data_IF_629137013426
#
_entry.id   IF_629137013426
#
_cell.length_a   1.000
_cell.length_b   1.000
_cell.length_c   1.000
_cell.angle_alpha   90.00
_cell.angle_beta   90.00
_cell.angle_gamma   90.00
#
_symmetry.space_group_name_H-M   'P 1'
#
loop_
_entity.id
_entity.type
_entity.pdbx_description
1 polymer ?
#
# COMPACT_ATOMS: atom_id res chain seq x y z
N UNK A 1 0.15 16.81 40.13
CA UNK A 1 1.70 15.87 40.31
C UNK A 1 1.74 15.37 38.71
N UNK A 2 1.84 16.37 37.80
CA UNK A 2 2.68 15.99 36.71
C UNK A 2 3.08 14.72 35.90
N UNK A 3 2.66 13.49 35.19
CA UNK A 3 3.45 12.55 34.98
C UNK A 3 4.16 13.38 33.90
N UNK A 4 5.50 13.85 33.64
CA UNK A 4 6.30 13.87 32.62
C UNK A 4 5.98 12.75 32.03
N UNK A 5 5.58 12.48 30.64
CA UNK A 5 5.47 11.75 29.99
C UNK A 5 7.27 11.72 29.42
N UNK A 6 7.68 10.48 29.30
CA UNK A 6 9.00 10.04 29.37
C UNK A 6 9.20 10.44 27.79
N UNK A 7 9.36 11.28 27.61
CA UNK A 7 9.73 11.16 25.88
C UNK A 7 10.95 10.04 25.35
N UNK A 8 10.52 9.03 24.64
CA UNK A 8 11.49 7.80 23.87
C UNK A 8 10.17 7.58 22.64
N UNK A 9 10.64 8.13 21.34
CA UNK A 9 9.96 7.69 19.94
C UNK A 9 9.18 6.94 19.58
N UNK A 10 8.11 6.68 20.13
CA UNK A 10 7.25 5.67 20.45
C UNK A 10 6.28 6.53 19.18
N UNK A 11 6.11 6.01 18.02
CA UNK A 11 4.99 6.34 16.99
C UNK A 11 3.78 5.83 17.37
N UNK A 12 2.85 6.55 16.58
CA UNK A 12 1.48 6.33 16.86
C UNK A 12 1.15 4.88 16.43
N UNK A 13 -0.08 4.64 16.97
CA UNK A 13 -0.31 2.89 16.27
C UNK A 13 -0.78 3.00 15.07
N UNK A 14 -0.83 4.20 14.26
CA UNK A 14 -1.88 4.27 12.81
C UNK A 14 -0.45 4.70 12.15
N UNK A 15 0.55 5.30 12.28
CA UNK A 15 1.94 5.54 11.90
C UNK A 15 2.56 4.59 11.65
N UNK A 16 2.73 3.76 12.78
CA UNK A 16 3.66 2.46 12.48
C UNK A 16 2.80 1.80 11.63
N UNK A 17 1.63 1.42 11.71
CA UNK A 17 0.44 0.58 10.66
C UNK A 17 1.04 1.02 9.30
N UNK A 18 0.73 2.26 9.17
CA UNK A 18 0.70 3.13 7.63
C UNK A 18 2.10 2.24 7.17
N UNK A 19 3.46 2.72 7.65
CA UNK A 19 4.33 2.48 7.65
C UNK A 19 5.19 0.94 7.50
N UNK A 20 4.17 0.36 8.00
CA UNK A 20 4.24 -1.34 7.89
C UNK A 20 3.80 -1.68 6.46
N UNK A 21 2.41 -1.00 6.70
CA UNK A 21 1.73 -1.24 5.01
C UNK A 21 2.57 -0.89 3.84
N UNK A 22 2.97 0.09 3.73
CA UNK A 22 3.82 0.29 3.10
C UNK A 22 5.04 -0.40 2.48
N UNK A 23 5.48 -1.10 3.34
CA UNK A 23 6.68 -2.12 3.70
C UNK A 23 6.16 -3.19 2.54
N UNK A 24 4.93 -3.09 3.07
CA UNK A 24 4.47 -4.48 2.81
C UNK A 24 4.00 -4.17 1.15
N UNK A 25 3.54 -3.25 1.19
CA UNK A 25 3.02 -2.97 -0.32
C UNK A 25 4.29 -2.95 -1.55
N UNK A 26 5.17 -2.14 -0.83
CA UNK A 26 6.73 -2.35 -1.94
C UNK A 26 7.01 -3.68 -2.18
N UNK A 27 7.05 -4.58 -1.16
CA UNK A 27 7.39 -5.58 -1.42
C UNK A 27 6.90 -6.76 -1.85
N UNK A 28 5.37 -6.52 -2.37
CA UNK A 28 4.38 -7.42 -3.02
C UNK A 28 4.91 -6.65 -4.44
N UNK A 29 4.80 -5.58 -4.78
CA UNK A 29 4.74 -4.74 -6.02
C UNK A 29 6.53 -5.40 -6.59
N UNK A 30 7.23 -5.53 -5.82
CA UNK A 30 8.49 -6.13 -6.58
C UNK A 30 8.28 -7.48 -6.89
N UNK A 31 7.62 -8.42 -5.98
CA UNK A 31 7.51 -9.88 -6.31
C UNK A 31 6.43 -10.05 -7.04
N UNK A 32 5.56 -9.21 -7.90
CA UNK A 32 5.16 -9.16 -9.15
C UNK A 32 5.46 -8.52 -10.04
N UNK A 33 6.47 -7.70 -10.32
CA UNK A 33 7.58 -7.81 -11.08
C UNK A 33 8.88 -8.63 -11.78
N UNK A 34 8.94 -8.84 -10.33
CA UNK A 34 9.76 -9.97 -10.33
C UNK A 34 9.20 -11.30 -10.97
N UNK A 35 8.33 -11.73 -10.51
CA UNK A 35 7.73 -13.04 -11.38
C UNK A 35 7.07 -12.41 -12.90
N UNK A 36 6.33 -11.10 -13.34
CA UNK A 36 6.53 -10.93 -14.66
C UNK A 36 7.38 -11.00 -15.71
N UNK A 37 8.55 -10.58 -14.94
CA UNK A 37 9.93 -10.70 -15.69
C UNK A 37 10.42 -12.06 -16.27
N UNK A 38 10.02 -13.11 -14.94
CA UNK A 38 10.67 -14.27 -15.07
C UNK A 38 9.56 -15.45 -16.19
N UNK A 39 8.36 -14.95 -15.39
CA UNK A 39 7.35 -15.33 -16.34
C UNK A 39 7.59 -14.61 -18.12
N UNK A 40 7.56 -13.62 -18.48
CA UNK A 40 8.05 -12.86 -19.88
C UNK A 40 9.06 -13.62 -20.46
N UNK A 41 10.12 -14.44 -19.35
CA UNK A 41 11.37 -15.08 -20.00
C UNK A 41 11.18 -16.47 -20.56
N UNK A 42 10.47 -17.29 -19.38
CA UNK A 42 9.31 -18.61 -19.62
C UNK A 42 8.91 -19.00 -21.28
N UNK A 43 8.17 -17.81 -21.64
CA UNK A 43 7.59 -17.77 -23.07
C UNK A 43 8.72 -17.97 -24.69
N UNK A 44 10.17 -17.60 -23.59
CA UNK A 44 11.52 -17.75 -24.53
C UNK A 44 12.29 -19.13 -24.59
N UNK A 45 12.36 -19.14 -23.24
CA UNK A 45 13.47 -20.10 -22.40
C UNK A 45 12.10 -20.55 -21.02
N UNK A 46 11.81 -21.91 -21.36
CA UNK A 46 11.07 -22.67 -20.22
C UNK A 46 11.92 -23.27 -19.20
N UNK A 47 11.88 -22.01 -18.25
CA UNK A 47 12.64 -22.14 -17.11
C UNK A 47 11.99 -23.02 -15.97
N UNK A 48 12.45 -23.10 -14.48
CA UNK A 48 11.48 -23.16 -13.28
C UNK A 48 11.18 -21.77 -12.95
N UNK A 49 9.81 -21.52 -12.81
CA UNK A 49 9.04 -19.90 -12.15
C UNK A 49 9.02 -20.19 -10.47
N UNK A 50 9.67 -21.55 -9.84
CA UNK A 50 9.19 -22.27 -8.76
C UNK A 50 9.56 -20.75 -7.50
N UNK A 51 10.52 -20.33 -7.38
CA UNK A 51 11.49 -19.42 -6.59
C UNK A 51 10.13 -17.75 -6.80
N UNK A 52 10.26 -17.58 -8.39
CA UNK A 52 9.13 -16.10 -7.84
C UNK A 52 7.70 -16.04 -7.87
N UNK A 53 6.86 -17.71 -8.05
CA UNK A 53 6.02 -17.60 -7.61
C UNK A 53 5.77 -17.66 -6.24
N UNK A 54 6.86 -18.70 -5.48
CA UNK A 54 7.18 -18.98 -3.78
C UNK A 54 7.39 -16.91 -3.12
N UNK A 55 7.95 -16.24 -3.75
CA UNK A 55 8.66 -15.07 -3.43
C UNK A 55 6.91 -14.17 -3.49
N UNK A 56 6.51 -13.89 -4.60
CA UNK A 56 5.22 -13.66 -4.97
C UNK A 56 4.22 -14.68 -3.51
N UNK A 57 3.80 -15.56 -3.49
CA UNK A 57 2.98 -16.41 -2.77
C UNK A 57 3.30 -15.51 -0.97
N UNK A 58 4.57 -15.58 -0.94
CA UNK A 58 4.33 -14.78 0.81
C UNK A 58 4.39 -13.46 0.68
N UNK A 59 5.22 -12.50 0.28
CA UNK A 59 4.60 -11.21 -0.09
C UNK A 59 2.72 -10.96 -0.40
N UNK A 60 2.26 -11.58 -0.76
CA UNK A 60 0.92 -11.48 -0.98
C UNK A 60 0.02 -12.30 0.43
N UNK A 61 0.56 -13.30 1.36
CA UNK A 61 0.36 -13.55 2.17
C UNK A 61 0.24 -12.56 3.40
N UNK A 62 1.82 -11.80 3.63
CA UNK A 62 2.03 -11.35 4.03
C UNK A 62 0.99 -9.36 4.08
N UNK A 63 1.15 -9.35 3.22
CA UNK A 63 -0.02 -8.54 2.81
C UNK A 63 -1.57 -8.29 3.13
N UNK A 64 -2.31 -9.32 2.64
CA UNK A 64 -3.68 -9.88 2.90
C UNK A 64 -4.01 -9.55 3.81
N UNK A 65 -3.97 -9.47 5.24
CA UNK A 65 -4.22 -9.34 6.85
C UNK A 65 -3.92 -7.96 6.78
N UNK A 66 -3.38 -7.44 6.30
CA UNK A 66 -3.13 -5.96 6.51
C UNK A 66 -4.19 -4.67 5.96
N UNK A 67 -4.85 -5.56 4.93
CA UNK A 67 -5.53 -4.63 3.93
C UNK A 67 -7.10 -4.42 4.35
N UNK A 68 -7.74 -4.72 5.39
CA UNK A 68 -8.82 -4.61 5.98
C UNK A 68 -8.86 -3.47 7.04
N UNK A 69 -7.45 -3.57 7.65
CA UNK A 69 -6.98 -1.79 8.49
C UNK A 69 -6.64 -1.17 7.84
N UNK A 70 -6.04 -1.14 6.67
CA UNK A 70 -5.51 0.23 5.50
C UNK A 70 -6.67 0.55 5.25
N UNK A 71 -7.86 -0.39 4.55
CA UNK A 71 -9.29 0.45 4.35
C UNK A 71 -9.88 1.55 5.34
N UNK A 72 -9.99 0.65 6.53
CA UNK A 72 -10.42 1.69 7.79
C UNK A 72 -9.84 2.87 7.73
N UNK A 73 -8.01 3.01 7.64
CA UNK A 73 -7.66 3.96 8.21
C UNK A 73 -7.65 4.79 6.85
N UNK A 74 -7.97 4.20 5.72
CA UNK A 74 -8.21 5.12 4.53
C UNK A 74 -9.63 6.33 4.54
N UNK A 75 -10.10 5.20 4.99
CA UNK A 75 -11.78 5.68 5.32
C UNK A 75 -11.88 7.03 6.53
N UNK A 76 -11.34 6.85 7.46
CA UNK A 76 -11.03 7.40 8.72
C UNK A 76 -10.36 9.04 8.03
N UNK A 77 -9.20 9.28 7.12
CA UNK A 77 -9.05 9.83 6.52
C UNK A 77 -9.56 10.42 5.33
N UNK A 78 -10.64 10.37 4.66
CA UNK A 78 -11.65 10.55 3.55
C UNK A 78 -11.45 10.18 2.64
N UNK A 79 -9.68 9.68 2.51
CA UNK A 79 -9.24 8.80 1.38
C UNK A 79 -10.10 7.74 0.40
N UNK A 80 -9.96 7.89 -0.86
CA UNK A 80 -10.57 6.68 -2.12
C UNK A 80 -9.55 5.30 -1.57
N UNK A 81 -10.84 4.31 -1.95
CA UNK A 81 -10.03 2.70 -1.56
C UNK A 81 -9.24 2.53 -2.64
N UNK A 82 -7.81 2.12 -2.94
CA UNK A 82 -6.85 1.92 -3.46
C UNK A 82 -6.91 0.13 -3.66
N UNK A 83 -7.29 -0.66 -2.35
CA UNK A 83 -7.09 -2.10 -1.83
C UNK A 83 -7.97 -2.70 -2.77
N UNK A 84 -8.89 -2.51 -2.94
CA UNK A 84 -9.78 -3.86 -3.63
C UNK A 84 -9.32 -4.38 -4.72
N UNK A 85 -8.15 -3.49 -5.62
CA UNK A 85 -7.44 -4.13 -6.51
C UNK A 85 -6.24 -5.07 -6.50
N UNK A 86 -5.80 -5.30 -5.34
CA UNK A 86 -4.60 -5.87 -4.96
C UNK A 86 -5.55 -7.73 -4.25
N UNK A 87 -6.50 -7.37 -3.92
CA UNK A 87 -7.10 -8.62 -3.51
C UNK A 87 -7.39 -9.77 -4.63
N UNK A 88 -7.47 -8.88 -5.81
CA UNK A 88 -8.20 -10.06 -7.05
C UNK A 88 -7.30 -10.36 -7.96
N UNK A 89 -5.52 -10.01 -7.58
CA UNK A 89 -4.79 -10.35 -8.57
C UNK A 89 -3.93 -11.84 -8.25
N UNK A 90 -4.29 -12.25 -9.05
CA UNK A 90 -3.60 -13.90 -9.11
C UNK A 90 -2.95 -14.19 -10.34
N UNK A 91 -1.80 -14.20 -9.97
CA UNK A 91 -0.32 -14.33 -11.03
C UNK A 91 -0.89 -16.01 -11.25
N UNK A 92 -0.55 -16.84 -12.14
CA UNK A 92 -0.34 -17.84 -13.14
C UNK A 92 -0.89 -18.52 -13.11
N UNK A 93 -2.61 -18.11 -13.59
CA UNK A 93 -3.40 -19.07 -14.03
C UNK A 93 -3.93 -18.81 -15.91
N UNK A 94 -3.12 -17.78 -16.34
CA UNK A 94 -2.95 -17.91 -17.60
C UNK A 94 -2.19 -18.59 -18.16
N UNK A 95 -2.42 -18.76 -19.97
CA UNK A 95 -0.91 -19.88 -20.43
C UNK A 95 -0.03 -18.59 -20.95
N UNK A 96 1.23 -18.97 -21.05
CA UNK A 96 2.19 -17.98 -21.31
C UNK A 96 2.05 -17.75 -23.08
N UNK A 97 1.21 -18.08 -23.49
CA UNK A 97 1.12 -17.65 -24.67
C UNK A 97 0.09 -16.17 -24.82
N UNK A 98 -0.42 -15.91 -24.13
CA UNK A 98 -1.38 -14.59 -24.00
C UNK A 98 -0.65 -13.72 -23.08
N UNK A 99 -0.09 -12.86 -24.00
CA UNK A 99 0.61 -11.41 -23.79
C UNK A 99 -0.54 -10.79 -22.34
N UNK A 100 -0.28 -11.56 -21.24
CA UNK A 100 -1.04 -10.48 -20.57
C UNK A 100 -0.73 -9.22 -20.09
N UNK A 101 -1.87 -8.54 -19.69
CA UNK A 101 -1.21 -6.95 -19.52
C UNK A 101 -0.29 -7.36 -18.13
N UNK A 102 0.12 -6.35 -17.53
CA UNK A 102 0.52 -6.77 -15.92
C UNK A 102 -0.07 -6.69 -14.72
N UNK A 103 -0.57 -7.67 -14.14
CA UNK A 103 -1.51 -7.89 -13.14
C UNK A 103 -1.94 -7.22 -12.52
N UNK A 104 -0.85 -5.90 -12.31
CA UNK A 104 -1.40 -4.97 -11.52
C UNK A 104 -1.14 -3.82 -12.44
N UNK A 105 -2.06 -2.63 -13.17
CA UNK A 105 -2.05 -1.63 -14.05
C UNK A 105 -1.32 -0.93 -14.05
N UNK A 106 -0.38 0.25 -14.35
CA UNK A 106 0.27 1.71 -14.12
C UNK A 106 -0.97 2.28 -13.06
N UNK A 107 -1.87 2.58 -13.28
CA UNK A 107 -2.82 3.18 -12.60
C UNK A 107 -3.52 2.63 -11.30
N UNK A 108 -3.11 1.54 -10.94
CA UNK A 108 -3.55 0.92 -10.05
C UNK A 108 -2.51 1.27 -8.88
N UNK A 109 -1.06 0.89 -9.69
CA UNK A 109 0.46 1.03 -8.84
C UNK A 109 0.29 2.43 -8.88
N UNK A 110 -0.07 3.35 -9.20
CA UNK A 110 -0.48 5.24 -8.89
C UNK A 110 -0.98 5.31 -7.90
N UNK A 111 -2.75 4.77 -7.77
CA UNK A 111 -3.41 4.98 -6.86
C UNK A 111 -2.70 4.75 -5.64
N UNK A 112 -2.55 3.50 -5.67
CA UNK A 112 -2.05 2.49 -4.40
C UNK A 112 -0.84 3.38 -4.05
N UNK A 113 0.23 3.99 -4.43
CA UNK A 113 1.65 4.93 -4.26
C UNK A 113 0.92 6.44 -3.44
N UNK A 114 0.36 6.83 -4.15
CA UNK A 114 -1.07 7.88 -3.88
C UNK A 114 -1.34 7.97 -2.32
N UNK A 115 -2.00 6.66 -2.02
CA UNK A 115 -3.09 6.59 -0.93
C UNK A 115 -1.83 6.32 0.01
N UNK A 116 -0.77 5.44 -0.02
CA UNK A 116 0.07 5.18 0.81
C UNK A 116 0.77 6.86 1.59
N UNK A 117 1.32 7.33 0.37
CA UNK A 117 2.36 8.36 0.79
C UNK A 117 0.66 9.76 1.83
N UNK A 118 -0.39 9.81 1.29
CA UNK A 118 -1.24 10.40 2.04
C UNK A 118 -1.93 9.92 2.87
N UNK A 119 -1.51 8.21 3.69
CA UNK A 119 -2.13 7.63 4.39
C UNK A 119 -0.92 8.49 5.69
N UNK A 120 0.59 8.09 5.20
CA UNK A 120 1.71 8.18 6.04
C UNK A 120 1.53 9.41 6.47
N UNK A 121 1.08 10.86 5.21
CA UNK A 121 0.79 12.40 5.85
C UNK A 121 0.31 12.10 7.04
N UNK A 122 -0.72 11.93 6.69
CA UNK A 122 -2.15 11.70 7.76
C UNK A 122 -1.98 11.41 8.52
N UNK A 123 -1.22 10.28 9.11
CA UNK A 123 -1.04 9.65 10.44
C UNK A 123 0.04 10.43 10.85
N UNK A 124 0.98 11.13 10.10
CA UNK A 124 1.87 11.92 11.01
C UNK A 124 1.50 13.25 11.38
N UNK A 125 0.46 13.95 10.31
CA UNK A 125 0.00 14.98 11.03
C UNK A 125 -0.91 15.10 12.45
N UNK A 126 -1.42 13.39 12.32
CA UNK A 126 -2.05 13.43 13.43
C UNK A 126 -1.71 13.53 15.04
N UNK A 127 -0.89 12.52 14.38
CA UNK A 127 0.57 12.19 15.77
C UNK A 127 1.17 13.44 16.38
N UNK A 128 1.61 14.62 15.67
CA UNK A 128 2.37 15.62 15.58
C UNK A 128 1.32 16.98 15.74
N UNK A 129 -0.25 16.96 16.12
CA UNK A 129 -1.57 17.55 16.09
C UNK A 129 -1.94 17.43 17.20
N UNK A 130 -1.58 16.36 17.82
CA UNK A 130 -1.66 15.96 19.18
C UNK A 130 -1.08 16.72 20.52
N UNK A 131 -0.81 17.11 19.67
CA UNK A 131 0.38 17.92 20.61
C UNK A 131 -0.15 19.48 20.74
N UNK A 132 -1.00 20.08 19.87
CA UNK A 132 -1.27 21.86 19.81
C UNK A 132 -2.61 21.24 19.27
N UNK A 133 -3.43 21.04 20.40
CA UNK A 133 -5.16 21.91 20.34
C UNK A 133 -5.95 20.81 19.93
N UNK A 134 -7.45 20.88 20.24
CA UNK A 134 -8.85 20.05 20.11
C UNK A 134 -9.04 21.20 19.26
N UNK A 135 -9.46 20.97 17.74
CA UNK A 135 -10.54 21.83 17.28
C UNK A 135 -11.31 20.74 16.01
N UNK A 136 -12.29 20.25 15.84
CA UNK A 136 -13.00 19.63 14.53
C UNK A 136 -12.27 20.35 13.57
N UNK A 137 -11.05 19.40 13.03
CA UNK A 137 -10.35 19.71 12.09
C UNK A 137 -11.68 19.88 10.72
N UNK A 138 -11.90 20.65 10.29
CA UNK A 138 -12.52 20.76 8.96
C UNK A 138 -11.82 20.22 8.19
N UNK A 139 -11.84 18.88 7.01
CA UNK A 139 -11.82 18.91 5.75
C UNK A 139 -10.07 19.24 5.33
N UNK A 140 -9.04 18.97 6.14
CA UNK A 140 -8.11 19.23 5.71
C UNK A 140 -7.00 19.61 4.27
N UNK A 141 -6.51 19.91 3.99
CA UNK A 141 -5.77 20.36 2.31
C UNK A 141 -5.40 19.33 1.31
N UNK A 142 -5.59 17.93 2.06
CA UNK A 142 -5.31 16.88 1.21
C UNK A 142 -6.21 16.64 -0.03
N UNK A 143 -7.38 16.91 0.50
CA UNK A 143 -8.73 17.28 -0.75
C UNK A 143 -8.27 18.94 -1.33
N UNK A 144 -7.52 19.65 -1.20
CA UNK A 144 -6.70 20.37 -1.91
C UNK A 144 -5.80 20.34 -3.28
N UNK A 145 -5.08 19.53 -2.50
CA UNK A 145 -4.03 18.74 -3.77
C UNK A 145 -4.70 17.61 -4.70
N UNK A 146 -5.46 17.12 -3.98
CA UNK A 146 -6.32 15.91 -4.79
C UNK A 146 -7.08 16.49 -5.96
N UNK A 147 -7.89 17.61 -5.34
CA UNK A 147 -8.73 18.37 -6.54
C UNK A 147 -7.57 19.13 -7.58
N UNK A 148 -6.64 19.44 -7.17
CA UNK A 148 -5.22 20.01 -7.93
C UNK A 148 -4.69 19.21 -9.05
N UNK A 149 -4.65 17.72 -8.73
CA UNK A 149 -4.05 16.55 -9.71
C UNK A 149 -5.30 16.11 -10.49
N UNK A 150 -6.47 16.51 -10.24
CA UNK A 150 -7.80 15.71 -11.27
C UNK A 150 -7.79 14.05 -11.70
N UNK A 151 -7.76 13.67 -10.19
CA UNK A 151 -8.00 11.86 -10.02
C UNK A 151 -9.51 11.58 -9.44
#
# INVERSE_FOLDING_TARGET
>A
MDRKRIAAGQLSPDLEFALELRGAVEQYLRAVDSWEAAYRQYGRSPSNLHAEHHTYTEAHRRLMPLLPRARALSMKFGLRDPWSGLLHTTLGHSAPHLLTPSAIGLNERAAITACLSLLVDACWEEEHAGASSAKPRKRSRLRAILDRFGF
#
